data_IF_507065945118
#
_entry.id   IF_507065945118
#
_cell.length_a   1.000
_cell.length_b   1.000
_cell.length_c   1.000
_cell.angle_alpha   90.00
_cell.angle_beta   90.00
_cell.angle_gamma   90.00
#
_symmetry.space_group_name_H-M   'P 1'
#
loop_
_entity.id
_entity.type
_entity.pdbx_description
1 polymer ?
#
# COMPACT_ATOMS: atom_id res chain seq x y z
N UNK A 1 -0.04 -12.35 4.38
CA UNK A 1 -1.37 -13.39 3.79
C UNK A 1 -1.03 -14.86 4.11
N UNK A 2 0.81 -15.35 3.95
CA UNK A 2 1.20 -16.46 4.34
C UNK A 2 1.06 -16.76 5.74
N UNK A 3 0.88 -15.78 6.88
CA UNK A 3 0.97 -16.44 8.24
C UNK A 3 -0.75 -16.57 8.51
N UNK A 4 -1.70 -16.00 8.14
CA UNK A 4 -2.62 -16.20 7.96
C UNK A 4 -3.63 -18.00 7.59
N UNK A 5 -3.36 -18.07 6.53
CA UNK A 5 -3.95 -19.14 6.35
C UNK A 5 -2.93 -19.83 5.14
N UNK A 6 -2.18 -20.85 5.91
CA UNK A 6 -0.51 -21.48 5.01
C UNK A 6 -1.19 -22.33 3.93
N UNK A 7 -2.56 -23.16 4.08
CA UNK A 7 -2.95 -23.95 3.69
C UNK A 7 -3.59 -23.35 2.26
N UNK A 8 -4.66 -22.40 2.35
CA UNK A 8 -5.46 -21.45 1.01
C UNK A 8 -4.58 -20.25 0.30
N UNK A 9 -3.45 -20.36 1.27
CA UNK A 9 -2.24 -19.15 0.35
C UNK A 9 -1.59 -19.77 -0.77
N UNK A 10 -1.26 -21.19 -0.74
CA UNK A 10 -1.01 -22.40 -1.90
C UNK A 10 -2.09 -22.66 -2.96
N UNK A 11 -3.67 -22.13 -2.89
CA UNK A 11 -4.41 -22.18 -3.61
C UNK A 11 -4.76 -21.09 -4.23
N UNK A 12 -5.01 -19.89 -3.80
CA UNK A 12 -4.98 -18.14 -4.44
C UNK A 12 -4.21 -17.60 -4.49
N UNK A 13 -2.80 -18.28 -4.27
CA UNK A 13 -1.65 -17.40 -5.02
C UNK A 13 -0.97 -18.59 -5.77
N UNK A 14 -1.56 -19.24 -6.79
CA UNK A 14 -0.15 -20.25 -7.35
C UNK A 14 0.58 -18.84 -8.64
N UNK A 15 1.67 -19.59 -8.67
CA UNK A 15 2.62 -18.56 -9.44
C UNK A 15 2.56 -18.51 -10.43
N UNK A 16 1.72 -19.09 -11.28
CA UNK A 16 1.35 -18.67 -12.24
C UNK A 16 0.22 -17.31 -12.39
N UNK A 17 -0.67 -17.49 -11.04
CA UNK A 17 -1.81 -16.60 -11.42
C UNK A 17 -1.30 -15.15 -11.12
N UNK A 18 -0.13 -15.25 -9.97
CA UNK A 18 0.73 -14.15 -9.25
C UNK A 18 1.89 -13.64 -10.08
N UNK A 19 2.29 -14.10 -10.96
CA UNK A 19 3.14 -13.63 -12.08
C UNK A 19 1.79 -12.98 -13.28
N UNK A 20 0.66 -13.48 -13.60
CA UNK A 20 -0.47 -12.69 -14.52
C UNK A 20 -0.87 -11.50 -13.34
N UNK A 21 -0.91 -11.44 -12.49
CA UNK A 21 -1.38 -9.99 -11.69
C UNK A 21 -0.22 -8.96 -11.57
N UNK A 22 0.66 -9.55 -11.51
CA UNK A 22 2.22 -8.83 -11.68
C UNK A 22 2.27 -8.14 -12.75
N UNK A 23 2.38 -8.47 -13.94
CA UNK A 23 1.96 -8.28 -15.17
C UNK A 23 0.73 -7.33 -15.47
N UNK A 24 -0.65 -7.15 -15.11
CA UNK A 24 -1.35 -6.40 -15.20
C UNK A 24 -1.19 -5.60 -14.31
N UNK A 25 -0.63 -5.41 -13.42
CA UNK A 25 -0.39 -4.06 -12.33
C UNK A 25 0.46 -3.43 -13.57
N UNK A 26 1.71 -3.85 -13.94
CA UNK A 26 2.81 -3.43 -14.59
C UNK A 26 2.17 -2.62 -16.02
N UNK A 27 1.30 -3.31 -16.65
CA UNK A 27 0.40 -2.90 -17.97
C UNK A 27 0.10 -1.59 -17.26
N UNK A 28 -1.13 -1.84 -16.59
CA UNK A 28 -1.84 -0.41 -15.83
C UNK A 28 -1.46 0.82 -15.42
N UNK A 29 0.10 0.50 -14.79
CA UNK A 29 1.19 1.84 -14.30
C UNK A 29 2.08 2.00 -15.76
N UNK A 30 2.06 1.63 -16.74
CA UNK A 30 2.90 1.92 -18.00
C UNK A 30 1.75 2.83 -18.72
N UNK A 31 0.30 2.75 -18.50
CA UNK A 31 -0.69 3.26 -19.11
C UNK A 31 -1.05 4.50 -18.58
N UNK A 32 -0.98 4.31 -17.08
CA UNK A 32 -1.48 5.63 -16.70
C UNK A 32 0.08 6.46 -16.46
N UNK A 33 1.19 6.19 -17.01
CA UNK A 33 2.09 7.18 -17.38
C UNK A 33 2.27 8.03 -18.55
N UNK A 34 1.82 7.24 -19.71
CA UNK A 34 1.40 7.63 -21.44
C UNK A 34 0.93 9.05 -21.11
N UNK A 35 -0.17 9.48 -20.68
CA UNK A 35 -0.64 10.70 -20.29
C UNK A 35 0.29 11.87 -20.17
N UNK A 36 1.70 11.76 -19.19
CA UNK A 36 2.45 12.48 -18.88
C UNK A 36 3.45 12.63 -19.97
N UNK A 37 3.21 12.24 -21.48
CA UNK A 37 4.38 12.67 -22.63
C UNK A 37 3.75 13.69 -22.85
N UNK A 38 2.14 13.99 -22.62
CA UNK A 38 1.76 14.90 -23.68
C UNK A 38 1.75 15.98 -22.98
N UNK A 39 3.54 16.72 -23.86
CA UNK A 39 3.96 17.93 -23.23
C UNK A 39 3.08 19.58 -23.02
N UNK A 40 2.33 19.61 -23.86
CA UNK A 40 1.50 20.84 -24.20
C UNK A 40 0.32 20.88 -23.07
N UNK A 41 -0.18 19.51 -22.75
CA UNK A 41 -1.97 19.83 -21.77
C UNK A 41 -1.26 19.06 -20.60
N UNK A 42 -0.19 17.86 -20.44
CA UNK A 42 -0.49 17.04 -19.50
C UNK A 42 1.02 16.72 -18.92
N UNK A 43 1.84 18.24 -18.67
CA UNK A 43 2.90 18.14 -18.03
C UNK A 43 3.11 18.31 -16.46
N UNK A 44 4.18 17.54 -15.91
CA UNK A 44 4.60 17.18 -14.46
C UNK A 44 5.76 17.95 -14.23
N UNK A 45 6.28 18.61 -13.57
CA UNK A 45 7.15 19.90 -13.33
C UNK A 45 7.17 20.18 -11.35
N UNK A 46 8.26 20.57 -11.49
CA UNK A 46 9.28 20.94 -9.59
C UNK A 46 8.20 22.33 -9.50
N UNK A 47 7.82 21.80 -8.03
CA UNK A 47 7.32 23.34 -7.88
C UNK A 47 8.42 23.75 -6.53
N UNK A 48 9.34 24.55 -6.64
CA UNK A 48 10.35 25.07 -5.57
C UNK A 48 9.72 25.40 -4.72
N UNK A 49 8.49 25.99 -4.98
CA UNK A 49 7.79 26.64 -3.44
C UNK A 49 7.57 25.77 -2.47
N UNK A 50 6.78 24.65 -2.77
CA UNK A 50 6.75 23.93 -2.08
C UNK A 50 7.62 22.07 -2.29
N UNK A 51 8.41 22.45 -2.59
CA UNK A 51 9.51 21.21 -3.08
C UNK A 51 9.07 20.07 -3.32
N UNK A 52 8.22 19.63 -4.63
CA UNK A 52 7.29 19.07 -4.56
C UNK A 52 6.89 19.18 -6.13
N UNK A 53 7.02 17.62 -6.64
CA UNK A 53 6.37 17.47 -8.15
C UNK A 53 4.76 18.01 -8.02
N UNK A 54 4.63 18.42 -8.86
CA UNK A 54 3.28 18.82 -9.52
C UNK A 54 2.37 18.49 -11.19
N UNK A 55 1.41 18.16 -10.90
CA UNK A 55 0.75 17.56 -12.44
C UNK A 55 0.07 19.61 -12.63
N UNK A 56 0.23 19.67 -14.20
CA UNK A 56 -0.05 21.19 -14.51
C UNK A 56 -1.07 21.51 -14.32
N UNK A 57 -1.58 22.62 -14.28
CA UNK A 57 -2.73 22.89 -13.45
C UNK A 57 -3.89 23.08 -15.04
N UNK A 58 -4.13 22.16 -15.97
CA UNK A 58 -5.64 22.11 -17.52
C UNK A 58 -5.95 21.09 -16.93
N UNK A 59 -6.89 21.04 -17.12
CA UNK A 59 -7.76 20.04 -17.45
C UNK A 59 -7.10 18.70 -17.35
N UNK A 60 -6.25 18.44 -18.36
CA UNK A 60 -5.75 16.94 -18.10
C UNK A 60 -4.35 16.84 -17.00
N UNK A 61 -3.96 17.77 -16.66
CA UNK A 61 -3.21 17.66 -15.39
C UNK A 61 -3.94 16.99 -13.77
N UNK A 62 -4.66 18.46 -13.87
CA UNK A 62 -5.93 17.62 -12.54
C UNK A 62 -6.68 16.29 -12.99
N UNK A 63 -6.73 16.23 -14.35
CA UNK A 63 -7.54 14.74 -14.11
C UNK A 63 -6.56 13.26 -14.22
N UNK A 64 -5.35 13.68 -14.42
CA UNK A 64 -4.62 12.50 -14.03
C UNK A 64 -3.99 12.67 -12.89
N UNK A 65 -4.04 13.51 -12.41
CA UNK A 65 -3.19 13.90 -10.29
C UNK A 65 -4.36 13.11 -9.71
N UNK A 66 -6.24 13.44 -10.12
CA UNK A 66 -6.36 13.01 -9.16
C UNK A 66 -7.37 11.66 -9.57
N UNK A 67 -7.66 11.12 -10.91
CA UNK A 67 -7.89 9.77 -11.14
C UNK A 67 -6.80 8.68 -11.38
N UNK A 68 -5.71 9.24 -11.64
CA UNK A 68 -4.83 8.40 -11.94
C UNK A 68 -3.57 8.31 -10.89
N UNK A 69 -3.39 9.12 -9.88
CA UNK A 69 -2.62 8.75 -9.10
C UNK A 69 -2.99 8.66 -7.80
N UNK A 70 -3.94 10.14 -7.36
CA UNK A 70 -5.09 10.19 -5.45
C UNK A 70 -5.78 9.11 -5.42
N UNK A 71 -6.59 8.66 -6.86
CA UNK A 71 -8.05 8.09 -5.99
C UNK A 71 -7.40 6.46 -6.14
N UNK A 72 -6.27 6.00 -6.97
CA UNK A 72 -5.56 4.38 -6.85
C UNK A 72 -4.21 4.47 -5.57
N UNK A 73 -4.16 5.76 -4.92
CA UNK A 73 -2.99 5.45 -4.07
C UNK A 73 -3.67 5.25 -3.03
N UNK A 74 -5.00 6.37 -2.51
CA UNK A 74 -5.69 5.93 -1.21
C UNK A 74 -6.55 4.41 -1.55
N UNK A 75 -6.92 4.25 -2.77
CA UNK A 75 -7.33 2.70 -2.78
C UNK A 75 -6.31 1.98 -2.53
N UNK A 76 -5.71 1.76 -2.81
CA UNK A 76 -3.98 0.91 -1.87
C UNK A 76 -4.39 1.21 -0.40
N UNK A 77 -3.91 1.90 -0.37
CA UNK A 77 -3.50 2.68 1.47
C UNK A 77 -4.59 2.07 1.95
N UNK A 78 -6.22 1.94 1.60
CA UNK A 78 -7.29 1.83 2.55
C UNK A 78 -7.11 0.44 1.61
N UNK A 79 -6.84 -0.53 1.07
CA UNK A 79 -7.09 -2.17 1.25
C UNK A 79 -5.69 -2.56 1.82
N UNK A 80 -4.96 -2.20 1.99
CA UNK A 80 -3.98 -2.56 2.78
C UNK A 80 -3.56 -2.08 4.12
N UNK A 81 -4.52 -1.32 4.71
CA UNK A 81 -4.96 -0.65 6.18
C UNK A 81 -5.96 -1.88 6.43
N UNK A 82 -6.72 -2.61 5.59
CA UNK A 82 -7.79 -3.27 5.71
C UNK A 82 -7.49 -4.64 5.80
N UNK A 83 -6.42 -5.13 5.12
CA UNK A 83 -5.81 -6.16 5.35
C UNK A 83 -4.75 -6.20 6.64
N UNK A 84 -4.12 -5.33 6.61
CA UNK A 84 -3.44 -5.57 7.70
C UNK A 84 -4.15 -5.46 9.54
N UNK A 85 -5.68 -4.71 9.31
CA UNK A 85 -6.30 -4.89 10.52
C UNK A 85 -7.40 -6.07 10.39
N UNK A 86 -7.59 -6.94 9.31
CA UNK A 86 -7.83 -8.44 9.64
C UNK A 86 -6.61 -9.48 9.67
N UNK A 87 -5.73 -9.33 9.08
CA UNK A 87 -4.57 -9.91 9.80
C UNK A 87 -4.56 -9.99 11.52
N UNK A 88 -4.41 -8.62 11.35
CA UNK A 88 -3.99 -8.59 13.10
C UNK A 88 -4.94 -8.96 14.26
N UNK A 89 -6.60 -8.58 13.89
CA UNK A 89 -7.74 -9.32 14.36
C UNK A 89 -7.54 -10.79 14.54
N UNK A 90 -7.42 -11.77 13.44
CA UNK A 90 -7.60 -12.79 13.21
C UNK A 90 -6.14 -13.06 14.10
N UNK A 91 -4.90 -12.46 14.26
CA UNK A 91 -3.82 -13.33 14.74
C UNK A 91 -4.05 -13.03 16.49
N UNK A 92 -4.39 -11.91 16.62
CA UNK A 92 -5.08 -11.37 18.25
C UNK A 92 -6.05 -12.76 18.35
N UNK A 93 -6.89 -13.15 17.70
CA UNK A 93 -8.23 -13.72 18.29
C UNK A 93 -7.17 -15.50 18.31
N UNK A 94 -6.42 -15.61 17.19
CA UNK A 94 -5.73 -17.09 17.98
C UNK A 94 -4.34 -16.87 19.06
N UNK A 95 -4.07 -16.16 18.76
CA UNK A 95 -3.17 -15.50 20.07
C UNK A 95 -3.27 -15.32 21.73
N UNK A 96 -4.67 -15.01 22.48
CA UNK A 96 -5.01 -15.23 22.97
C UNK A 96 -5.77 -16.53 23.37
N UNK A 97 -5.70 -17.18 23.09
CA UNK A 97 -6.62 -18.81 23.20
C UNK A 97 -5.11 -19.40 23.15
N UNK A 98 -3.68 -19.27 22.47
CA UNK A 98 -2.46 -20.44 23.03
C UNK A 98 -1.60 -20.11 23.13
N UNK A 99 -0.96 -18.56 23.59
CA UNK A 99 -0.55 -18.09 24.31
C UNK A 99 -0.61 -18.20 26.00
N UNK A 100 -1.98 -18.39 26.22
CA UNK A 100 -2.46 -18.45 27.69
C UNK A 100 -2.46 -19.64 28.17
N UNK A 101 -1.93 -20.96 27.07
CA UNK A 101 -1.86 -22.66 27.60
C UNK A 101 -0.41 -22.84 26.99
N UNK A 102 0.27 -21.94 26.87
CA UNK A 102 1.86 -21.98 26.66
C UNK A 102 2.95 -22.95 27.89
N UNK A 103 3.23 -24.18 27.36
CA UNK A 103 4.02 -25.28 27.44
C UNK A 103 4.99 -26.25 26.61
N UNK A 104 4.50 -25.49 24.93
CA UNK A 104 5.34 -26.21 23.77
C UNK A 104 6.17 -25.22 23.33
N UNK A 105 7.21 -25.86 22.32
CA UNK A 105 8.31 -25.22 21.86
C UNK A 105 7.33 -24.34 20.36
N UNK A 106 6.46 -25.43 19.68
CA UNK A 106 5.76 -24.77 18.60
C UNK A 106 4.94 -23.22 18.60
N UNK A 107 4.63 -23.25 20.22
CA UNK A 107 3.37 -22.19 20.72
C UNK A 107 4.23 -20.80 20.72
N UNK A 108 6.00 -21.58 21.20
CA UNK A 108 6.51 -20.37 21.22
C UNK A 108 7.18 -19.15 20.14
N UNK A 109 7.39 -20.16 18.97
CA UNK A 109 7.66 -19.96 17.56
C UNK A 109 6.51 -19.16 17.11
N UNK A 110 5.02 -19.49 16.98
CA UNK A 110 4.00 -18.81 16.93
C UNK A 110 4.07 -17.55 17.41
N UNK A 111 3.88 -17.03 18.81
CA UNK A 111 3.98 -15.92 19.63
C UNK A 111 5.53 -15.16 19.39
N UNK A 112 6.34 -15.24 19.05
CA UNK A 112 7.66 -14.32 18.48
C UNK A 112 7.36 -14.03 16.73
N UNK A 113 6.77 -14.96 16.03
CA UNK A 113 6.35 -14.51 14.91
C UNK A 113 5.30 -13.13 14.94
N UNK A 114 3.84 -13.56 15.73
CA UNK A 114 3.60 -12.02 15.93
C UNK A 114 4.18 -10.54 16.33
N UNK A 115 5.33 -10.95 16.88
CA UNK A 115 6.10 -9.43 17.42
C UNK A 115 6.60 -9.53 15.86
N UNK A 116 7.08 -10.28 15.06
CA UNK A 116 7.95 -9.46 13.71
C UNK A 116 6.99 -8.95 13.13
N UNK A 117 5.84 -10.16 12.74
CA UNK A 117 4.60 -9.45 11.59
C UNK A 117 4.06 -8.25 12.04
N UNK A 118 3.84 -7.12 13.31
CA UNK A 118 3.58 -6.11 14.04
C UNK A 118 4.32 -4.92 14.04
N UNK A 119 6.17 -5.36 14.02
CA UNK A 119 7.27 -4.55 13.61
C UNK A 119 7.35 -4.08 12.61
N UNK A 120 6.65 -5.38 11.58
CA UNK A 120 6.94 -5.34 9.75
C UNK A 120 5.27 -4.49 9.38
N UNK A 121 4.56 -4.66 9.82
CA UNK A 121 3.34 -4.41 9.49
C UNK A 121 3.61 -2.55 9.59
N UNK A 122 4.26 -2.27 11.00
CA UNK A 122 4.37 -0.60 11.49
C UNK A 122 5.32 0.00 10.36
N UNK A 123 6.49 -0.71 10.40
CA UNK A 123 7.47 -0.34 9.61
C UNK A 123 7.10 0.14 8.06
N UNK A 124 5.98 -1.16 7.42
CA UNK A 124 5.72 -0.50 6.07
C UNK A 124 4.61 0.45 6.36
N UNK A 125 3.93 0.45 6.77
CA UNK A 125 2.60 1.32 6.82
C UNK A 125 2.57 2.75 7.52
N UNK A 126 3.74 2.77 8.57
CA UNK A 126 3.75 4.57 8.94
C UNK A 126 4.76 4.79 7.43
N UNK A 127 5.83 4.73 6.79
CA UNK A 127 6.07 5.64 5.83
C UNK A 127 5.49 6.02 4.64
N UNK A 128 4.48 4.85 4.31
CA UNK A 128 4.17 4.52 3.58
C UNK A 128 2.87 5.92 3.61
N UNK A 129 1.59 5.77 4.89
CA UNK A 129 1.27 7.18 5.16
C UNK A 129 1.77 8.04 4.95
N UNK A 130 2.65 8.65 6.18
CA UNK A 130 3.68 9.69 5.99
C UNK A 130 3.98 10.11 4.25
N UNK A 131 4.48 9.26 3.27
CA UNK A 131 4.31 9.91 1.63
C UNK A 131 3.46 10.08 1.68
N UNK A 132 1.90 9.44 1.89
CA UNK A 132 0.67 9.93 1.20
C UNK A 132 0.37 11.20 1.81
N UNK A 133 0.79 11.70 3.26
CA UNK A 133 0.45 12.77 3.86
C UNK A 133 0.79 13.76 3.58
N UNK A 134 2.45 13.32 3.01
CA UNK A 134 2.96 14.57 2.81
C UNK A 134 2.54 15.31 1.00
N UNK A 135 2.32 14.28 0.70
CA UNK A 135 2.14 14.54 -1.30
C UNK A 135 1.04 14.81 -1.01
N UNK A 136 -0.42 14.76 -0.28
CA UNK A 136 -1.75 15.62 -0.29
C UNK A 136 -2.35 16.24 0.29
N UNK A 137 -1.60 16.22 1.70
CA UNK A 137 -1.95 16.77 2.97
C UNK A 137 -1.23 18.19 2.50
N UNK A 138 0.66 17.83 2.95
CA UNK A 138 1.53 19.15 3.82
C UNK A 138 1.35 20.15 2.30
N UNK A 139 1.52 19.49 0.99
CA UNK A 139 1.40 20.24 -0.33
C UNK A 139 0.60 20.69 -0.45
N UNK A 140 -1.20 20.58 -0.16
CA UNK A 140 -1.82 21.31 -0.17
C UNK A 140 -1.70 22.63 0.71
N UNK A 141 -1.51 22.62 1.93
CA UNK A 141 -1.07 23.33 2.78
C UNK A 141 -0.11 24.42 2.62
N UNK A 142 0.80 23.69 2.07
CA UNK A 142 1.73 24.93 1.80
C UNK A 142 1.51 26.34 0.90
N UNK A 143 0.19 26.08 0.06
CA UNK A 143 0.09 27.11 -0.64
C UNK A 143 -0.91 28.20 -0.14
N UNK A 144 -1.57 28.08 1.28
CA UNK A 144 -2.13 29.14 2.00
C UNK A 144 -1.47 29.69 2.97
#
# INVERSE_FOLDING_TARGET
MVMLYPLKFMTMFDFRKSAVLVLCVWICALVGVVPLFWREECYFFYAYEAAQWRFAATECGEFTGYYLDFLPTIGIVVCMLSMDALALTRLRANHTVRCTCARSRPTQFACSLVENYRLQSICQSVPFLLAVLSFHVVARYAET
#
